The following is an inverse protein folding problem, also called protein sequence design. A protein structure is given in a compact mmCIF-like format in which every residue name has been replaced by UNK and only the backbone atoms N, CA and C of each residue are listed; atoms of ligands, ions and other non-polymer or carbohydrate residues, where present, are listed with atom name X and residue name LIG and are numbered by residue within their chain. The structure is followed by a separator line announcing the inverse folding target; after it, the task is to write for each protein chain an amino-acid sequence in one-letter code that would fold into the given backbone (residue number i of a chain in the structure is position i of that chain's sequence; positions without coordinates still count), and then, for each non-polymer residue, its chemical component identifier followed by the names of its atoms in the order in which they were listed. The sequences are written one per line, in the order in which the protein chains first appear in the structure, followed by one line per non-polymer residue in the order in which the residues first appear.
data_IF_858388907961
#
_entry.id   IF_858388907961
#
_cell.length_a   1.000
_cell.length_b   1.000
_cell.length_c   1.000
_cell.angle_alpha   90.00
_cell.angle_beta   90.00
_cell.angle_gamma   90.00
#
_symmetry.space_group_name_H-M   'P 1'
#
loop_
_entity.id
_entity.type
_entity.pdbx_description
1 polymer ?
#
# COMPACT_ATOMS: atom_id res chain seq x y z
N UNK A 1 -8.04 26.90 10.03
CA UNK A 1 -7.23 26.56 11.15
C UNK A 1 -6.81 25.11 11.44
N UNK A 2 -7.86 24.37 12.13
CA UNK A 2 -8.09 23.16 12.84
C UNK A 2 -7.26 22.11 11.17
N UNK A 3 -7.56 21.92 10.61
CA UNK A 3 -7.10 21.63 8.89
C UNK A 3 -6.06 21.28 8.73
N UNK A 4 -5.36 22.76 9.07
CA UNK A 4 -3.87 22.95 9.07
C UNK A 4 -2.54 22.54 9.80
N UNK A 5 -3.35 22.55 11.16
CA UNK A 5 -2.95 21.74 12.51
C UNK A 5 -2.90 19.92 12.25
N UNK A 6 -3.80 19.64 11.33
CA UNK A 6 -3.51 18.07 11.67
C UNK A 6 -2.57 17.80 10.51
N UNK A 7 -2.67 18.33 9.23
CA UNK A 7 -1.68 18.53 7.74
C UNK A 7 -0.23 18.65 8.45
N UNK A 8 -0.05 19.31 9.05
CA UNK A 8 1.39 19.62 9.80
C UNK A 8 1.49 18.71 11.14
N UNK A 9 0.87 18.19 11.41
CA UNK A 9 0.93 16.91 12.77
C UNK A 9 1.62 15.33 11.55
N UNK A 10 0.44 15.28 10.48
CA UNK A 10 0.95 14.46 9.95
C UNK A 10 2.51 14.49 9.44
N UNK A 11 2.95 15.52 8.83
CA UNK A 11 4.25 16.09 8.25
C UNK A 11 4.97 16.07 9.25
N UNK A 12 5.06 16.04 10.25
CA UNK A 12 6.23 16.12 11.38
C UNK A 12 6.47 14.71 11.95
N UNK A 13 5.39 13.87 11.99
CA UNK A 13 5.33 12.13 12.22
C UNK A 13 6.30 11.58 11.37
N UNK A 14 5.98 12.16 9.92
CA UNK A 14 6.52 11.49 8.92
C UNK A 14 7.97 11.89 8.62
N UNK A 15 8.53 12.91 9.39
CA UNK A 15 10.01 13.44 9.43
C UNK A 15 10.84 12.75 10.47
N UNK A 16 10.35 11.50 11.60
CA UNK A 16 10.67 10.75 12.51
C UNK A 16 10.92 9.46 11.94
N UNK A 17 10.83 9.27 11.45
CA UNK A 17 10.43 7.51 10.85
C UNK A 17 11.67 7.08 9.84
N UNK A 18 12.66 6.72 9.93
CA UNK A 18 13.97 6.79 9.08
C UNK A 18 13.47 5.64 7.73
N UNK A 19 12.34 5.30 7.68
CA UNK A 19 11.81 3.57 7.13
C UNK A 19 10.54 3.89 6.05
N UNK A 20 10.10 5.51 6.00
CA UNK A 20 8.71 5.94 5.78
C UNK A 20 8.64 6.50 4.67
N UNK A 21 7.95 6.78 3.70
CA UNK A 21 7.86 7.54 2.73
C UNK A 21 6.29 8.15 2.84
N UNK A 22 6.16 9.18 2.60
CA UNK A 22 4.73 9.97 2.53
C UNK A 22 4.64 11.12 0.98
N UNK A 23 3.76 10.08 0.31
CA UNK A 23 3.37 11.07 -0.73
C UNK A 23 2.30 11.52 -1.14
N UNK A 24 2.41 12.72 -1.93
CA UNK A 24 1.02 13.08 -2.20
C UNK A 24 0.83 13.23 -3.68
N UNK A 25 0.17 12.68 -4.57
CA UNK A 25 -0.50 12.57 -5.30
C UNK A 25 -1.85 13.44 -6.19
N UNK A 26 -1.49 13.79 -6.96
CA UNK A 26 -2.91 14.84 -7.42
C UNK A 26 -2.67 14.09 -9.18
N UNK A 27 -4.52 13.51 -9.70
CA UNK A 27 -4.74 12.89 -10.84
C UNK A 27 -5.16 14.25 -11.94
N UNK A 28 -4.16 14.95 -12.31
CA UNK A 28 -4.12 15.71 -13.84
C UNK A 28 -5.21 15.31 -14.55
N UNK A 29 -5.22 13.91 -14.86
CA UNK A 29 -6.51 13.47 -15.49
C UNK A 29 -8.39 13.88 -15.19
N UNK A 30 -8.22 13.67 -13.81
CA UNK A 30 -10.05 14.05 -13.37
C UNK A 30 -9.90 15.61 -13.45
N UNK A 31 -9.18 16.16 -13.60
CA UNK A 31 -9.14 18.18 -13.92
C UNK A 31 -8.85 18.50 -15.11
N UNK A 32 -8.70 17.49 -16.38
CA UNK A 32 -8.88 18.09 -17.52
C UNK A 32 -9.73 17.05 -18.59
N UNK A 33 -10.34 16.32 -17.82
CA UNK A 33 -11.09 15.44 -18.98
C UNK A 33 -12.20 15.27 -18.06
N UNK A 34 -13.69 15.81 -18.49
CA UNK A 34 -14.88 15.39 -18.09
C UNK A 34 -15.35 14.13 -17.95
N UNK A 35 -14.82 12.88 -19.04
CA UNK A 35 -15.20 11.85 -19.01
C UNK A 35 -14.83 10.81 -17.44
N UNK A 36 -13.49 11.86 -16.88
CA UNK A 36 -12.90 11.03 -15.47
C UNK A 36 -13.06 11.55 -14.52
N UNK A 37 -14.34 12.98 -14.82
CA UNK A 37 -15.04 13.25 -13.03
C UNK A 37 -15.64 12.34 -12.32
N UNK A 38 -15.14 12.18 -11.00
CA UNK A 38 -15.44 11.29 -9.98
C UNK A 38 -14.44 10.44 -9.54
N UNK A 39 -13.28 10.34 -10.00
CA UNK A 39 -12.15 9.93 -9.37
C UNK A 39 -11.60 10.94 -8.79
N UNK A 40 -10.96 10.29 -7.66
CA UNK A 40 -10.21 10.90 -6.14
C UNK A 40 -9.25 12.14 -7.17
N UNK A 41 -9.27 13.36 -6.85
CA UNK A 41 -8.56 14.32 -7.54
C UNK A 41 -7.11 14.24 -6.97
N UNK A 42 -6.80 13.87 -5.88
CA UNK A 42 -6.10 13.80 -4.91
C UNK A 42 -6.24 12.25 -4.01
N UNK A 43 -4.58 11.66 -4.03
CA UNK A 43 -4.63 10.26 -2.73
C UNK A 43 -3.00 10.79 -2.16
N UNK A 44 -3.00 10.68 -0.71
CA UNK A 44 -1.71 10.42 -0.26
C UNK A 44 -2.10 8.99 0.21
N UNK A 45 -0.67 8.90 -0.33
CA UNK A 45 0.08 7.15 -0.03
C UNK A 45 1.12 7.44 1.11
N UNK A 46 0.96 6.69 1.88
CA UNK A 46 1.60 6.24 3.18
C UNK A 46 2.44 4.73 3.36
N UNK A 47 3.74 4.68 2.72
CA UNK A 47 4.56 3.30 2.55
C UNK A 47 5.62 3.23 3.40
N UNK A 48 5.81 2.18 3.90
CA UNK A 48 7.00 1.56 4.65
C UNK A 48 7.71 0.12 4.38
N UNK A 49 8.95 0.49 4.20
CA UNK A 49 9.74 -1.21 3.47
C UNK A 49 11.15 -1.08 4.27
N UNK A 50 10.69 -2.32 5.48
CA UNK A 50 11.48 -2.63 6.61
C UNK A 50 12.30 -3.90 6.76
N UNK A 51 13.47 -4.40 6.18
CA UNK A 51 14.06 -5.23 6.60
C UNK A 51 14.56 -5.53 7.98
N UNK A 52 14.61 -7.00 8.09
CA UNK A 52 15.03 -7.28 9.53
C UNK A 52 15.84 -8.58 8.94
N UNK A 53 16.56 -9.43 10.32
CA UNK A 53 16.93 -10.55 10.36
C UNK A 53 16.33 -11.78 9.89
N UNK A 54 14.83 -11.66 9.59
CA UNK A 54 14.40 -12.76 9.34
C UNK A 54 13.16 -12.37 7.75
N UNK A 55 13.66 -11.50 7.37
CA UNK A 55 12.91 -11.19 6.00
C UNK A 55 12.97 -9.65 5.76
N UNK A 56 11.79 -9.25 5.24
CA UNK A 56 11.15 -7.54 4.79
C UNK A 56 9.91 -7.62 5.64
N UNK A 57 9.27 -6.57 5.63
CA UNK A 57 7.88 -6.15 5.85
C UNK A 57 7.98 -5.32 5.18
N UNK A 58 6.91 -4.60 4.24
CA UNK A 58 6.13 -3.96 3.74
C UNK A 58 5.32 -3.73 3.82
N UNK A 59 4.21 -2.30 3.97
CA UNK A 59 2.92 -1.61 3.96
C UNK A 59 2.58 -0.68 3.17
N UNK A 60 1.85 -0.68 1.91
CA UNK A 60 1.59 0.71 2.20
C UNK A 60 -0.17 1.14 2.57
N UNK A 61 -0.41 2.12 2.58
CA UNK A 61 -1.51 2.35 2.85
C UNK A 61 -2.38 4.25 1.71
N UNK A 62 -3.17 4.00 0.99
CA UNK A 62 -3.88 5.00 0.02
C UNK A 62 -4.70 5.68 1.01
N UNK A 63 -5.19 6.80 0.62
CA UNK A 63 -5.98 7.72 1.27
C UNK A 63 -6.62 8.33 -0.03
N UNK A 64 -7.74 8.14 -0.74
CA UNK A 64 -8.44 8.99 -1.83
C UNK A 64 -9.17 10.24 -1.25
N UNK A 65 -9.30 11.18 -1.60
CA UNK A 65 -10.22 12.13 -1.15
C UNK A 65 -11.11 13.02 -2.06
N UNK A 66 -12.09 13.72 -1.49
CA UNK A 66 -12.69 14.00 -2.03
C UNK A 66 -13.35 15.50 -1.70
N UNK A 67 -14.34 16.65 -1.70
CA UNK A 67 -14.58 17.73 -1.06
C UNK A 67 -14.85 17.43 -0.08
N UNK A 68 -15.89 16.29 0.43
CA UNK A 68 -16.27 16.11 1.83
C UNK A 68 -15.08 15.52 2.87
N UNK A 69 -13.67 15.17 2.63
CA UNK A 69 -12.73 14.58 3.23
C UNK A 69 -12.27 13.12 2.45
N UNK A 70 -11.60 12.33 3.66
CA UNK A 70 -11.29 11.03 3.32
C UNK A 70 -12.44 10.25 2.20
N UNK A 71 -12.54 10.35 1.50
CA UNK A 71 -13.50 9.07 0.74
C UNK A 71 -13.53 7.48 0.73
N UNK A 72 -12.32 7.27 0.52
CA UNK A 72 -11.28 5.61 0.59
C UNK A 72 -10.45 5.44 1.12
N UNK A 73 -10.13 4.43 1.75
CA UNK A 73 -8.43 4.22 2.28
C UNK A 73 -8.74 2.84 1.67
N UNK A 74 -7.09 2.31 1.15
CA UNK A 74 -6.84 0.63 1.29
C UNK A 74 -5.09 0.76 1.64
N UNK A 75 -5.34 -0.31 2.07
CA UNK A 75 -3.94 -0.68 2.57
C UNK A 75 -3.50 -2.78 2.41
N UNK A 76 -2.49 -2.60 2.14
CA UNK A 76 -1.51 -3.67 1.83
C UNK A 76 -1.12 -3.93 3.06
N UNK A 77 -0.30 -5.37 3.54
CA UNK A 77 0.43 -5.33 4.67
C UNK A 77 1.51 -6.85 4.12
N UNK A 78 2.26 -6.91 3.68
CA UNK A 78 3.31 -7.98 3.42
C UNK A 78 4.51 -8.02 3.99
N UNK A 79 4.62 -9.27 4.09
CA UNK A 79 6.00 -10.00 5.14
C UNK A 79 6.56 -10.74 4.12
N UNK A 80 7.47 -11.17 4.18
CA UNK A 80 8.48 -12.07 3.68
C UNK A 80 9.78 -12.69 4.43
N UNK A 81 9.58 -13.61 4.52
CA UNK A 81 10.09 -14.50 5.80
C UNK A 81 11.10 -15.37 5.09
N UNK A 82 12.49 -15.48 5.32
CA UNK A 82 13.45 -15.57 5.11
C UNK A 82 14.42 -16.70 6.11
N UNK A 83 14.73 -17.84 7.09
CA UNK A 83 14.89 -18.37 7.38
C UNK A 83 16.25 -18.93 7.09
N UNK A 84 16.77 -19.33 5.80
CA UNK A 84 17.33 -20.05 5.40
C UNK A 84 18.09 -19.48 4.04
N UNK A 85 19.35 -19.76 3.90
CA UNK A 85 20.58 -19.70 2.88
C UNK A 85 19.43 -19.65 1.36
N UNK A 86 20.08 -18.56 0.26
CA UNK A 86 19.62 -18.75 -0.85
C UNK A 86 18.53 -17.67 -1.56
N UNK A 87 17.79 -17.51 -2.78
CA UNK A 87 17.03 -16.10 -3.68
C UNK A 87 15.71 -16.20 -2.94
N UNK A 88 14.86 -17.78 -2.31
CA UNK A 88 13.82 -17.64 -2.04
C UNK A 88 13.41 -17.27 -0.35
N UNK A 89 11.92 -16.51 -0.81
CA UNK A 89 11.14 -16.27 0.89
C UNK A 89 10.05 -16.62 0.41
N UNK A 90 9.70 -16.90 1.70
CA UNK A 90 8.13 -17.36 1.48
C UNK A 90 7.23 -15.50 1.96
N UNK A 91 6.24 -16.04 1.37
CA UNK A 91 5.59 -14.27 1.30
C UNK A 91 3.92 -14.61 1.55
N UNK A 92 3.89 -13.96 2.54
CA UNK A 92 2.38 -13.44 3.38
C UNK A 92 1.62 -12.31 3.12
N UNK A 93 0.66 -11.73 2.78
CA UNK A 93 0.17 -10.86 1.91
C UNK A 93 -1.57 -10.38 3.03
N UNK A 94 -1.90 -9.20 3.08
CA UNK A 94 -3.03 -8.80 3.54
C UNK A 94 -3.53 -7.65 2.81
N UNK A 95 -4.48 -7.75 2.13
CA UNK A 95 -4.93 -6.62 1.44
C UNK A 95 -6.59 -6.12 1.95
N UNK A 96 -6.73 -4.97 2.42
CA UNK A 96 -7.86 -4.25 2.48
C UNK A 96 -8.32 -3.12 2.57
N UNK A 97 -9.20 -2.50 2.73
CA UNK A 97 -9.94 -1.11 2.94
C UNK A 97 -11.33 -0.85 2.93
N UNK A 98 -11.46 0.39 3.00
CA UNK A 98 -13.00 1.09 2.92
C UNK A 98 -12.95 2.11 2.46
N UNK A 99 -14.22 2.25 1.69
CA UNK A 99 -14.50 3.84 1.10
C UNK A 99 -16.42 3.30 0.81
N UNK A 100 -16.38 3.80 -0.22
CA UNK A 100 -18.05 3.83 -0.70
C UNK A 100 -18.45 2.86 -1.04
N UNK A 101 -17.72 2.04 -1.80
CA UNK A 101 -18.17 0.48 -1.90
C UNK A 101 -17.06 -0.10 -1.25
N UNK A 102 -18.03 -1.34 -0.99
CA UNK A 102 -17.08 -2.31 -0.28
C UNK A 102 -15.66 -2.99 -0.47
N UNK A 103 -14.64 -2.91 0.11
CA UNK A 103 -13.71 -3.46 -0.17
C UNK A 103 -13.36 -5.28 0.34
N UNK A 104 -13.15 -5.91 -0.56
CA UNK A 104 -13.36 -7.49 -0.24
C UNK A 104 -12.22 -7.40 0.43
N UNK A 105 -11.49 -8.20 1.67
CA UNK A 105 -10.20 -8.89 2.12
C UNK A 105 -9.90 -9.58 1.35
N UNK A 106 -8.48 -9.29 0.37
CA UNK A 106 -7.56 -10.60 0.41
C UNK A 106 -6.26 -11.02 0.87
N UNK A 107 -6.60 -12.51 1.19
CA UNK A 107 -5.21 -12.69 1.93
C UNK A 107 -4.12 -13.45 0.74
N UNK A 108 -2.90 -13.26 0.87
CA UNK A 108 -2.17 -14.24 -0.24
C UNK A 108 -0.80 -14.76 0.84
N UNK A 109 -0.56 -15.84 -0.43
CA UNK A 109 0.32 -16.29 0.29
C UNK A 109 1.34 -17.03 -0.78
N UNK A 110 2.38 -17.44 -0.41
CA UNK A 110 3.37 -18.04 -1.98
C UNK A 110 4.76 -17.69 -1.84
N UNK A 111 5.82 -17.75 -2.62
CA UNK A 111 6.84 -17.78 -2.76
C UNK A 111 7.19 -16.29 -3.29
N UNK A 112 8.33 -15.90 -2.97
CA UNK A 112 9.49 -14.66 -3.75
C UNK A 112 10.63 -15.01 -4.21
N UNK A 113 11.16 -14.65 -5.05
CA UNK A 113 12.14 -14.95 -6.00
C UNK A 113 12.94 -13.75 -5.88
N UNK A 114 13.72 -13.25 -4.69
CA UNK A 114 14.86 -12.27 -5.02
C UNK A 114 16.70 -12.29 -4.95
N UNK A 115 16.27 -11.57 -6.27
CA UNK A 115 17.83 -10.89 -6.83
C UNK A 115 18.35 -10.01 -7.40
N UNK A 116 19.65 -9.60 -6.33
CA UNK A 116 20.56 -8.46 -6.21
C UNK A 116 21.71 -9.61 -6.53
N UNK A 117 22.43 -8.20 -7.22
CA UNK A 117 23.89 -8.47 -7.56
C UNK A 117 24.74 -7.88 -6.50
N UNK A 118 25.88 -8.21 -6.26
CA UNK A 118 26.90 -7.92 -4.74
C UNK A 118 26.70 -6.27 -4.58
N UNK A 119 27.16 -5.52 -5.24
CA UNK A 119 26.97 -3.99 -4.97
C UNK A 119 25.42 -3.13 -4.89
N UNK A 120 24.59 -4.40 -5.09
CA UNK A 120 22.86 -3.69 -5.45
C UNK A 120 22.43 -2.74 -6.14
N UNK A 121 23.19 -3.03 -7.57
CA UNK A 121 23.04 -1.58 -8.71
C UNK A 121 21.98 -1.95 -9.80
N UNK A 122 22.03 -3.77 -9.32
CA UNK A 122 21.04 -4.29 -10.59
C UNK A 122 20.42 -5.43 -9.60
N UNK A 123 18.71 -5.52 -9.65
CA UNK A 123 18.28 -6.51 -8.79
C UNK A 123 17.32 -6.72 -9.43
N UNK A 124 16.28 -7.73 -9.72
CA UNK A 124 14.78 -8.18 -10.14
C UNK A 124 14.29 -9.16 -9.29
N UNK A 125 13.07 -8.94 -8.58
CA UNK A 125 12.03 -10.00 -7.88
C UNK A 125 10.77 -10.86 -8.90
N UNK A 126 10.82 -11.93 -8.19
CA UNK A 126 9.28 -12.79 -9.13
C UNK A 126 8.67 -13.09 -7.81
N UNK A 127 7.15 -13.34 -7.80
CA UNK A 127 6.43 -13.74 -7.12
C UNK A 127 5.47 -14.50 -7.66
N UNK A 128 5.04 -15.63 -6.38
CA UNK A 128 3.95 -16.54 -7.07
C UNK A 128 3.41 -16.86 -5.83
N UNK A 129 1.82 -16.40 -5.93
CA UNK A 129 1.00 -16.21 -4.78
C UNK A 129 -0.51 -16.78 -5.26
N UNK A 130 -0.89 -17.86 -3.93
CA UNK A 130 -2.53 -17.89 -4.30
C UNK A 130 -2.91 -16.94 -3.57
N UNK A 131 -3.88 -16.22 -4.19
CA UNK A 131 -4.97 -14.73 -3.65
C UNK A 131 -6.28 -15.42 -2.95
N UNK A 132 -6.57 -15.82 -2.22
CA UNK A 132 -8.06 -15.62 -1.34
C UNK A 132 -8.89 -14.85 -1.22
N UNK A 133 -9.95 -14.81 -1.67
CA UNK A 133 -10.37 -13.05 -1.43
C UNK A 133 -12.00 -13.36 -0.63
N UNK A 134 -12.11 -12.78 0.62
CA UNK A 134 -12.98 -13.16 1.22
C UNK A 134 -13.99 -12.12 0.66
N UNK A 135 -15.19 -12.66 0.54
CA UNK A 135 -16.35 -11.87 0.05
C UNK A 135 -17.04 -11.09 1.21
N UNK A 136 -16.99 -10.14 1.36
CA UNK A 136 -17.55 -9.17 2.53
C UNK A 136 -19.20 -8.54 2.16
N UNK A 137 -19.32 -8.99 1.23
CA UNK A 137 -20.97 -8.28 0.46
C UNK A 137 -21.37 -10.32 0.19
N UNK A 138 -22.54 -9.92 1.06
CA UNK A 138 -23.83 -10.66 0.27
C UNK A 138 -24.63 -9.43 -0.34
N UNK A 139 -25.16 -9.74 -1.41
CA UNK A 139 -26.14 -8.65 -1.60
C UNK A 139 -27.47 -9.27 -0.88
N UNK A 140 -28.66 -8.36 0.06
CA UNK A 140 -29.59 -8.73 0.30
C UNK A 140 -30.81 -9.08 -0.80
N UNK A 141 -30.83 -9.97 -0.68
CA UNK A 141 -31.97 -10.54 -1.75
C UNK A 141 -33.37 -9.82 -0.90
#
# INVERSE_FOLDING_TARGET
MKKFFTIAAILLVALGAKAQNVQLHYDFGSALYDKLDGRPATTTTVEMFKPDKWGSTFFFLDFDYNNKGVQSAYWEIARELKFWEGPLAAHIEYNGGRGQYPYSNAYLAGIAYNYNNGDFTKGFGLQAMYKYIQKSYKPNN
#
